data_IF_532318035891
#
_entry.id   IF_532318035891
#
_cell.length_a   1.000
_cell.length_b   1.000
_cell.length_c   1.000
_cell.angle_alpha   90.00
_cell.angle_beta   90.00
_cell.angle_gamma   90.00
#
_symmetry.space_group_name_H-M   'P 1'
#
loop_
_entity.id
_entity.type
_entity.pdbx_description
1 polymer ?
#
# COMPACT_ATOMS: atom_id res chain seq x y z
N UNK A 1 -11.55 -21.83 10.19
CA UNK A 1 -10.71 -21.31 11.11
C UNK A 1 -10.23 -19.82 10.46
N UNK A 2 -10.20 -18.74 11.77
CA UNK A 2 -9.50 -18.03 11.32
C UNK A 2 -8.27 -17.83 10.53
N UNK A 3 -8.00 -17.69 9.37
CA UNK A 3 -6.44 -17.63 9.11
C UNK A 3 -5.79 -16.59 9.97
N UNK A 4 -4.85 -17.25 10.66
CA UNK A 4 -3.81 -16.35 11.35
C UNK A 4 -2.64 -15.41 10.30
N UNK A 5 -3.31 -13.80 9.87
CA UNK A 5 -2.63 -13.31 9.59
C UNK A 5 -1.66 -12.65 9.72
N UNK A 6 -0.43 -12.93 9.98
CA UNK A 6 1.15 -12.14 10.52
C UNK A 6 1.89 -12.46 9.15
N UNK A 7 3.35 -11.49 9.41
CA UNK A 7 4.32 -11.07 7.85
C UNK A 7 4.69 -12.23 7.68
N UNK A 8 4.36 -13.52 7.95
CA UNK A 8 5.53 -14.76 7.62
C UNK A 8 4.29 -15.45 7.04
N UNK A 9 3.24 -15.92 7.21
CA UNK A 9 2.06 -16.68 6.45
C UNK A 9 0.71 -15.94 5.89
N UNK A 10 0.75 -16.48 4.80
CA UNK A 10 -0.76 -16.23 4.07
C UNK A 10 -1.51 -17.18 3.88
N UNK A 11 -2.24 -17.09 5.02
CA UNK A 11 -3.59 -18.14 4.68
C UNK A 11 -4.22 -17.26 3.85
N UNK A 12 -5.11 -18.28 3.36
CA UNK A 12 -6.61 -17.12 2.39
C UNK A 12 -6.99 -16.42 2.93
N UNK A 13 -7.05 -14.83 2.45
CA UNK A 13 -7.83 -13.79 3.13
C UNK A 13 -9.14 -14.18 2.89
N UNK A 14 -10.15 -14.79 2.93
CA UNK A 14 -11.40 -14.55 2.58
C UNK A 14 -12.37 -12.77 2.71
N UNK A 15 -11.62 -12.86 4.13
CA UNK A 15 -12.51 -11.58 4.62
C UNK A 15 -11.51 -10.30 4.91
N UNK A 16 -11.13 -8.83 3.66
CA UNK A 16 -11.08 -7.94 3.97
C UNK A 16 -11.34 -7.00 4.91
N UNK A 17 -12.93 -7.33 5.03
CA UNK A 17 -13.56 -6.39 6.17
C UNK A 17 -13.22 -6.71 7.58
N UNK A 18 -12.96 -8.24 7.78
CA UNK A 18 -12.35 -8.17 8.66
C UNK A 18 -10.96 -7.60 9.70
N UNK A 19 -10.24 -7.70 8.30
CA UNK A 19 -8.80 -6.96 8.72
C UNK A 19 -9.16 -5.40 8.95
N UNK A 20 -9.87 -5.09 8.07
CA UNK A 20 -9.55 -3.46 8.04
C UNK A 20 -10.15 -2.80 9.78
N UNK A 21 -11.00 -3.89 10.54
CA UNK A 21 -11.67 -3.60 11.93
C UNK A 21 -10.63 -3.72 12.87
N UNK A 22 -9.94 -4.70 12.53
CA UNK A 22 -8.87 -5.44 13.52
C UNK A 22 -7.60 -4.78 13.56
N UNK A 23 -7.04 -4.53 12.06
CA UNK A 23 -5.66 -3.39 12.36
C UNK A 23 -5.89 -1.80 11.94
N UNK A 24 -7.23 -1.42 12.26
CA UNK A 24 -7.69 -0.06 11.80
C UNK A 24 -7.02 0.57 10.46
N UNK A 25 -7.39 -0.04 9.71
CA UNK A 25 -7.23 0.30 8.28
C UNK A 25 -8.14 0.88 7.84
N UNK A 26 -7.88 2.17 7.34
CA UNK A 26 -9.12 2.58 6.12
C UNK A 26 -9.14 2.47 4.57
N UNK A 27 -10.52 2.51 4.08
CA UNK A 27 -10.24 2.49 2.41
C UNK A 27 -9.75 3.35 2.09
N UNK A 28 -9.00 3.31 0.83
CA UNK A 28 -7.85 3.80 0.10
C UNK A 28 -9.45 4.41 -1.05
N UNK A 29 -9.94 3.81 -0.66
CA UNK A 29 -11.02 4.93 -2.20
C UNK A 29 -11.36 5.68 -3.01
N UNK A 30 -11.16 7.21 -1.28
CA UNK A 30 -11.34 8.19 -1.44
C UNK A 30 -9.93 8.96 -2.45
N UNK A 31 -8.99 8.40 -2.61
CA UNK A 31 -7.86 8.80 -2.88
C UNK A 31 -7.61 7.97 -4.63
N UNK A 32 -8.11 7.56 -5.05
CA UNK A 32 -8.21 6.48 -6.34
C UNK A 32 -8.51 7.49 -7.40
N UNK A 33 -9.30 8.38 -7.10
CA UNK A 33 -9.46 9.88 -8.04
C UNK A 33 -8.17 10.30 -8.32
N UNK A 34 -7.68 11.06 -6.97
CA UNK A 34 -6.46 11.97 -6.94
C UNK A 34 -5.21 11.39 -7.49
N UNK A 35 -4.93 9.91 -7.90
CA UNK A 35 -3.74 9.38 -7.91
C UNK A 35 -4.10 8.46 -9.50
N UNK A 36 -4.74 9.06 -10.63
CA UNK A 36 -4.95 8.32 -11.57
C UNK A 36 -3.84 7.88 -12.27
N UNK A 37 -2.41 8.27 -12.36
CA UNK A 37 -1.24 7.86 -12.87
C UNK A 37 -0.71 6.36 -12.34
N UNK A 38 -1.05 6.36 -10.84
CA UNK A 38 -0.56 5.11 -10.33
C UNK A 38 -1.55 4.01 -10.62
N UNK A 39 -0.69 2.56 -11.74
CA UNK A 39 -2.07 1.91 -12.01
C UNK A 39 -2.46 0.78 -10.83
N UNK A 40 -1.84 1.01 -9.83
CA UNK A 40 -2.03 0.11 -8.64
C UNK A 40 -3.09 0.82 -7.58
N UNK A 41 -3.14 1.65 -7.68
CA UNK A 41 -4.38 2.89 -7.10
C UNK A 41 -5.70 2.96 -8.32
N UNK A 42 -5.49 3.00 -8.94
CA UNK A 42 -6.24 3.22 -10.25
C UNK A 42 -7.14 1.68 -9.93
N UNK A 43 -6.48 0.75 -10.02
CA UNK A 43 -7.07 -0.66 -10.34
C UNK A 43 -7.37 -1.17 -8.75
N UNK A 44 -7.39 -0.58 -8.03
CA UNK A 44 -8.06 -1.03 -6.79
C UNK A 44 -7.07 -2.05 -6.00
N UNK A 45 -5.60 -2.25 -6.13
CA UNK A 45 -4.53 -3.58 -6.11
C UNK A 45 -4.27 -2.42 -4.09
N UNK A 46 -3.77 -1.45 -4.54
CA UNK A 46 -3.98 -0.27 -3.07
C UNK A 46 -5.27 -0.56 -2.56
N UNK A 47 -5.76 -0.94 -1.67
CA UNK A 47 -6.98 -0.55 -1.49
C UNK A 47 -7.34 -0.08 -0.11
N UNK A 48 -6.39 -0.51 1.01
CA UNK A 48 -6.61 -0.01 2.38
C UNK A 48 -5.30 1.24 2.88
N UNK A 49 -5.48 1.75 3.63
CA UNK A 49 -4.46 2.87 4.13
C UNK A 49 -4.47 2.88 5.69
N UNK A 50 -3.78 3.46 6.33
CA UNK A 50 -3.87 4.52 7.60
C UNK A 50 -2.53 5.92 7.49
N UNK A 51 -3.50 6.78 8.04
CA UNK A 51 -2.89 7.94 8.01
C UNK A 51 -2.39 8.71 6.33
N UNK A 52 -2.77 8.13 5.36
CA UNK A 52 -2.56 8.68 4.14
C UNK A 52 -3.14 9.47 3.72
N UNK A 53 -3.75 10.36 4.43
CA UNK A 53 -4.34 11.72 4.19
C UNK A 53 -3.22 12.70 3.93
N UNK A 54 -2.69 12.57 5.54
CA UNK A 54 -1.37 13.22 5.55
C UNK A 54 0.13 12.78 4.15
N UNK A 55 -0.20 12.28 4.01
CA UNK A 55 0.73 11.97 2.70
C UNK A 55 0.50 13.02 1.70
N UNK A 56 -1.22 12.07 1.20
CA UNK A 56 -1.62 13.28 -0.12
C UNK A 56 -1.91 14.57 0.35
N UNK A 57 -1.87 15.38 1.63
CA UNK A 57 -1.93 16.39 1.75
C UNK A 57 -0.37 16.83 1.42
N UNK A 58 0.67 16.23 1.65
CA UNK A 58 2.18 16.28 1.64
C UNK A 58 2.62 16.53 0.27
N UNK A 59 1.66 15.72 -0.64
CA UNK A 59 1.85 15.74 -2.15
C UNK A 59 1.51 16.55 -3.04
N UNK A 60 0.13 16.84 -2.18
CA UNK A 60 -0.44 18.51 -2.94
C UNK A 60 -0.08 19.74 -2.36
N UNK A 61 0.75 19.88 -1.47
CA UNK A 61 1.39 21.00 -1.00
C UNK A 61 2.36 21.05 -1.32
N UNK A 62 3.40 19.95 -1.92
CA UNK A 62 4.58 19.80 -2.42
C UNK A 62 5.73 19.69 -1.27
N UNK A 63 5.20 19.65 0.18
CA UNK A 63 5.74 19.35 0.91
C UNK A 63 6.83 18.00 1.37
N UNK A 64 7.96 18.25 1.89
CA UNK A 64 8.69 16.85 2.10
C UNK A 64 8.31 15.84 2.77
N UNK A 65 8.07 14.29 2.18
CA UNK A 65 7.68 13.10 2.86
C UNK A 65 8.80 12.33 2.55
N UNK A 66 8.65 11.27 3.50
CA UNK A 66 9.65 9.50 3.25
C UNK A 66 8.77 8.74 2.80
N UNK A 67 9.03 7.89 1.99
CA UNK A 67 8.58 6.44 1.67
C UNK A 67 9.46 5.47 2.39
N UNK A 68 9.44 4.93 3.30
CA UNK A 68 10.27 3.76 3.76
C UNK A 68 9.49 2.44 3.71
N UNK A 69 10.31 1.38 2.88
CA UNK A 69 9.84 -0.22 2.92
C UNK A 69 11.42 -1.35 3.23
N UNK A 70 11.02 -2.04 3.31
CA UNK A 70 12.32 -3.68 3.73
C UNK A 70 11.55 -4.50 2.58
N UNK A 71 13.23 -4.64 1.55
CA UNK A 71 13.02 -6.45 1.21
C UNK A 71 13.74 -7.14 1.81
N UNK A 72 12.80 -8.31 2.55
CA UNK A 72 13.95 -9.54 2.31
C UNK A 72 14.78 -10.21 2.04
N UNK A 73 16.03 -10.32 1.53
CA UNK A 73 16.85 -10.94 0.88
C UNK A 73 16.68 -12.47 0.36
N UNK A 74 15.50 -13.01 0.91
CA UNK A 74 15.72 -14.74 0.69
C UNK A 74 14.66 -14.95 -1.04
N UNK A 75 15.49 -15.21 -1.64
CA UNK A 75 15.34 -16.09 -2.84
C UNK A 75 15.73 -14.75 -3.69
N UNK A 76 15.15 -15.21 -5.30
CA UNK A 76 15.33 -14.14 -6.54
C UNK A 76 13.91 -13.60 -6.28
N UNK A 77 14.47 -12.49 -6.83
CA UNK A 77 13.28 -11.31 -6.57
C UNK A 77 12.30 -11.80 -8.16
N UNK A 78 10.79 -11.23 -7.73
CA UNK A 78 10.11 -11.78 -8.48
C UNK A 78 8.64 -10.76 -8.40
N UNK A 79 7.68 -10.68 -9.43
CA UNK A 79 6.72 -9.82 -9.64
C UNK A 79 6.27 -8.97 -8.79
N UNK A 80 5.71 -9.96 -7.21
CA UNK A 80 5.26 -9.62 -6.24
C UNK A 80 6.69 -8.11 -5.47
N UNK A 81 8.04 -8.72 -5.70
CA UNK A 81 8.72 -7.80 -4.87
C UNK A 81 8.45 -6.71 -5.63
N UNK A 82 8.43 -6.28 -7.12
CA UNK A 82 8.39 -5.13 -8.69
C UNK A 82 7.38 -4.48 -8.03
N UNK A 83 6.35 -4.98 -7.37
CA UNK A 83 5.23 -3.90 -7.02
C UNK A 83 5.55 -2.89 -5.99
N UNK A 84 6.38 -3.35 -5.05
CA UNK A 84 6.46 -2.65 -3.82
C UNK A 84 7.69 -1.59 -4.58
N UNK A 85 8.63 -1.77 -5.29
CA UNK A 85 9.75 -1.33 -6.23
C UNK A 85 8.89 0.00 -6.76
N UNK A 86 7.92 -0.67 -7.25
CA UNK A 86 7.30 0.25 -8.29
C UNK A 86 6.38 1.50 -7.52
N UNK A 87 6.14 1.15 -6.35
CA UNK A 87 5.60 2.52 -5.23
C UNK A 87 6.94 3.25 -5.06
N UNK A 88 8.03 2.70 -4.88
CA UNK A 88 9.31 3.69 -4.15
C UNK A 88 9.62 4.97 -5.45
N UNK A 89 9.97 3.73 -7.33
CA UNK A 89 9.16 4.97 -7.74
C UNK A 89 8.57 5.67 -8.24
N UNK A 90 7.48 5.73 -7.62
CA UNK A 90 6.13 6.42 -7.67
C UNK A 90 5.97 7.39 -6.96
N UNK A 91 6.27 7.04 -5.76
CA UNK A 91 6.46 8.24 -4.58
C UNK A 91 7.72 9.32 -4.70
N UNK A 92 8.93 8.63 -4.90
CA UNK A 92 9.97 9.44 -5.17
C UNK A 92 9.49 10.52 -6.79
N UNK A 93 9.10 10.40 -7.05
CA UNK A 93 8.64 11.46 -8.46
C UNK A 93 7.69 12.29 -7.81
N UNK A 94 7.38 11.93 -6.58
CA UNK A 94 6.13 13.19 -6.14
C UNK A 94 7.12 14.25 -4.92
N UNK A 95 8.11 13.93 -4.94
CA UNK A 95 8.51 14.86 -3.60
C UNK A 95 9.11 14.38 -2.57
#
# INVERSE_FOLDING_TARGET
MNPRIDPWGSGDIEDYQNLFREFGIESFERFRKKFPDNRYIRRGIIFGHRDFGRISDAIEKKKPFVMMTGLMPSGKFHLGHKMVVDQIVWYQKMG
#
